data_IF_219635607897
#
_entry.id   IF_219635607897
#
_cell.length_a   1.000
_cell.length_b   1.000
_cell.length_c   1.000
_cell.angle_alpha   90.00
_cell.angle_beta   90.00
_cell.angle_gamma   90.00
#
_symmetry.space_group_name_H-M   'P 1'
#
loop_
_entity.id
_entity.type
_entity.pdbx_description
1 polymer ?
#
# COMPACT_ATOMS: atom_id res chain seq x y z
N UNK A 1 -36.69 37.00 0.75
CA UNK A 1 -35.51 36.71 1.32
C UNK A 1 -36.27 35.60 1.70
N UNK A 2 -36.76 34.97 2.88
CA UNK A 2 -36.72 33.17 2.96
C UNK A 2 -36.87 32.06 2.32
N UNK A 3 -37.09 32.90 1.25
CA UNK A 3 -37.47 31.39 -0.44
C UNK A 3 -36.07 31.41 -1.12
N UNK A 4 -35.08 32.44 -1.08
CA UNK A 4 -34.16 32.14 -1.26
C UNK A 4 -33.20 31.18 -0.47
N UNK A 5 -33.96 31.44 0.90
CA UNK A 5 -32.24 30.64 1.77
C UNK A 5 -33.06 29.31 2.00
N UNK A 6 -34.07 28.97 1.28
CA UNK A 6 -34.36 27.22 1.32
C UNK A 6 -33.90 27.06 -0.21
N UNK A 7 -33.89 27.38 -1.23
CA UNK A 7 -33.85 26.84 -2.96
C UNK A 7 -31.87 26.83 -3.12
N UNK A 8 -31.79 27.97 -2.08
CA UNK A 8 -30.31 28.15 -1.95
C UNK A 8 -29.18 26.77 -1.20
N UNK A 9 -30.10 26.46 0.14
CA UNK A 9 -30.01 25.06 1.04
C UNK A 9 -30.08 23.97 0.55
N UNK A 10 -30.66 23.80 -0.21
CA UNK A 10 -31.52 22.36 -0.90
C UNK A 10 -30.82 22.19 -2.05
N UNK A 11 -29.95 23.64 -2.90
CA UNK A 11 -29.53 23.12 -4.21
C UNK A 11 -27.47 23.22 -3.54
N UNK A 12 -27.33 23.68 -2.47
CA UNK A 12 -25.90 23.26 -1.51
C UNK A 12 -26.25 21.74 -1.32
N UNK A 13 -27.28 21.06 -0.44
CA UNK A 13 -27.09 20.15 -0.25
C UNK A 13 -27.12 18.97 -1.36
N UNK A 14 -27.70 19.14 -2.52
CA UNK A 14 -27.79 17.94 -3.41
C UNK A 14 -26.30 18.67 -4.24
N UNK A 15 -25.50 19.59 -4.12
CA UNK A 15 -24.13 19.65 -4.89
C UNK A 15 -23.09 18.40 -3.82
N UNK A 16 -23.60 19.09 -2.68
CA UNK A 16 -22.33 17.95 -1.13
C UNK A 16 -22.43 16.18 -1.87
N UNK A 17 -23.94 15.94 -1.73
CA UNK A 17 -24.75 14.50 -2.19
C UNK A 17 -23.67 13.58 -3.55
N UNK A 18 -23.71 14.69 -4.37
CA UNK A 18 -23.27 13.52 -5.46
C UNK A 18 -21.32 13.74 -5.43
N UNK A 19 -20.65 14.24 -4.24
CA UNK A 19 -19.31 14.46 -4.18
C UNK A 19 -18.96 13.04 -3.62
N UNK A 20 -19.38 11.98 -3.08
CA UNK A 20 -19.43 11.28 -2.85
C UNK A 20 -17.70 10.18 -3.71
N UNK A 21 -16.91 10.77 -3.74
CA UNK A 21 -15.99 9.88 -4.26
C UNK A 21 -15.34 8.72 -3.39
N UNK A 22 -14.98 7.55 -3.60
CA UNK A 22 -15.03 6.58 -2.81
C UNK A 22 -13.78 6.35 -3.32
N UNK A 23 -12.56 7.31 -2.29
CA UNK A 23 -11.38 7.30 -2.43
C UNK A 23 -11.11 5.52 -1.57
N UNK A 24 -10.83 4.38 -2.51
CA UNK A 24 -9.92 3.67 -1.92
C UNK A 24 -8.89 3.78 -1.50
N UNK A 25 -8.17 4.46 -0.17
CA UNK A 25 -7.04 4.90 0.23
C UNK A 25 -6.31 3.51 -0.50
N UNK A 26 -5.47 3.84 -1.60
CA UNK A 26 -4.50 2.67 -1.79
C UNK A 26 -3.58 2.29 -0.35
N UNK A 27 -3.98 1.10 0.06
CA UNK A 27 -3.76 0.93 1.73
C UNK A 27 -2.07 0.95 1.50
N UNK A 28 -1.58 1.62 1.99
CA UNK A 28 -0.37 2.01 2.01
C UNK A 28 0.51 1.50 3.42
N UNK A 29 1.35 0.68 3.30
CA UNK A 29 1.49 -0.05 5.00
C UNK A 29 3.12 -0.31 4.53
N UNK A 30 3.98 0.36 6.03
CA UNK A 30 5.20 0.39 6.25
C UNK A 30 5.22 -0.83 7.23
N UNK A 31 6.45 -1.65 6.65
CA UNK A 31 6.99 -2.74 7.45
C UNK A 31 8.29 -2.23 7.56
N UNK A 32 8.97 -2.67 8.87
CA UNK A 32 10.23 -3.08 9.02
C UNK A 32 11.19 -4.26 8.94
N UNK A 33 11.82 -4.31 9.17
CA UNK A 33 12.42 -5.73 9.62
C UNK A 33 11.60 -7.02 10.17
N UNK A 34 11.34 -7.87 9.65
CA UNK A 34 10.28 -9.25 10.25
C UNK A 34 10.32 -10.10 9.18
N UNK A 35 9.31 -10.57 9.59
CA UNK A 35 8.66 -11.83 9.14
C UNK A 35 7.02 -11.49 8.57
N UNK A 36 6.57 -11.31 7.45
CA UNK A 36 5.13 -10.93 7.70
C UNK A 36 4.54 -11.61 6.49
N UNK A 37 3.39 -12.46 7.22
CA UNK A 37 2.38 -12.93 6.62
C UNK A 37 0.99 -11.96 5.48
N UNK A 38 1.28 -12.22 4.57
CA UNK A 38 0.14 -11.70 3.64
C UNK A 38 -1.03 -11.57 3.85
N UNK A 39 -1.88 -12.20 4.59
CA UNK A 39 -3.18 -12.23 5.31
C UNK A 39 -3.16 -11.54 6.51
N UNK A 40 -2.27 -11.76 7.21
CA UNK A 40 -2.28 -11.44 8.86
C UNK A 40 -1.58 -10.43 8.79
N UNK A 41 -0.98 -9.10 7.73
CA UNK A 41 -0.91 -8.23 7.15
C UNK A 41 -1.23 -7.69 6.35
N UNK A 42 -2.53 -8.12 6.38
CA UNK A 42 -3.68 -7.12 5.09
C UNK A 42 -2.86 -6.09 3.94
N UNK A 43 -2.31 -7.26 3.42
CA UNK A 43 -1.45 -6.53 2.10
C UNK A 43 -2.42 -6.71 0.87
N UNK A 44 -1.66 -6.21 0.32
CA UNK A 44 -2.45 -6.33 -1.37
C UNK A 44 -2.08 -7.43 -1.92
N UNK A 45 -3.39 -8.10 -2.59
CA UNK A 45 -3.14 -9.20 -3.35
C UNK A 45 -3.96 -9.56 -4.87
N UNK A 46 -2.86 -10.43 -5.68
CA UNK A 46 -3.64 -10.56 -6.63
C UNK A 46 -3.38 -9.22 -7.63
N UNK A 47 -2.50 -8.32 -7.55
CA UNK A 47 -2.07 -7.11 -8.09
C UNK A 47 -0.58 -6.97 -7.51
N UNK A 48 0.36 -6.38 -8.72
CA UNK A 48 1.66 -5.87 -8.38
C UNK A 48 1.66 -4.63 -7.63
N UNK A 49 2.76 -4.88 -6.55
CA UNK A 49 2.78 -3.51 -5.63
C UNK A 49 4.37 -3.35 -5.69
N UNK A 50 4.01 -1.37 -5.25
CA UNK A 50 5.44 -0.88 -5.55
C UNK A 50 6.18 -1.25 -4.22
N UNK A 51 7.03 -1.50 -4.00
CA UNK A 51 8.12 -1.62 -2.93
C UNK A 51 9.17 -0.12 -2.64
N UNK A 52 8.87 0.62 -1.37
CA UNK A 52 9.94 1.69 -1.87
C UNK A 52 10.36 1.99 -0.31
N UNK A 53 11.68 2.27 -0.21
CA UNK A 53 12.12 3.02 1.30
C UNK A 53 11.38 3.73 1.59
N UNK A 54 10.97 3.96 2.98
CA UNK A 54 10.46 5.17 3.77
C UNK A 54 11.43 6.70 4.06
N UNK A 55 12.72 6.38 4.09
CA UNK A 55 13.78 7.30 4.28
C UNK A 55 14.61 7.24 3.34
N UNK A 56 15.44 8.45 2.61
CA UNK A 56 16.61 8.34 1.63
C UNK A 56 17.91 7.74 2.42
N UNK A 57 18.45 6.70 1.78
CA UNK A 57 19.78 6.67 2.26
C UNK A 57 19.64 5.11 3.02
N UNK A 58 18.24 4.39 3.56
CA UNK A 58 18.63 3.46 4.23
C UNK A 58 18.39 1.93 2.81
N UNK A 59 18.49 0.94 3.19
CA UNK A 59 18.77 -0.06 2.42
C UNK A 59 18.01 -1.51 3.19
N UNK A 60 17.27 -2.30 2.26
CA UNK A 60 16.56 -2.98 2.82
C UNK A 60 16.17 -4.47 1.55
N UNK A 61 16.15 -5.73 2.00
CA UNK A 61 16.09 -6.91 1.20
C UNK A 61 14.96 -7.42 1.24
N UNK A 62 13.80 -7.67 0.26
CA UNK A 62 13.16 -8.38 0.66
C UNK A 62 12.60 -9.18 -0.31
N UNK A 63 12.45 -9.87 0.14
CA UNK A 63 12.03 -11.69 -0.19
C UNK A 63 10.85 -12.17 -0.16
N UNK A 64 10.24 -12.84 -0.99
CA UNK A 64 8.77 -13.18 -1.05
C UNK A 64 8.26 -14.83 -1.37
N UNK A 65 7.76 -15.47 -0.49
CA UNK A 65 7.94 -16.94 -0.20
C UNK A 65 6.74 -17.44 -0.41
N UNK A 66 6.43 -18.62 -0.94
CA UNK A 66 5.26 -19.18 -0.78
C UNK A 66 5.28 -20.54 0.21
N UNK A 67 3.72 -21.05 0.92
CA UNK A 67 3.83 -22.15 1.75
C UNK A 67 4.96 -23.15 1.72
N UNK A 68 5.10 -23.58 0.51
CA UNK A 68 6.39 -24.56 0.49
C UNK A 68 7.88 -24.19 0.54
N UNK A 69 7.71 -22.76 0.73
CA UNK A 69 9.50 -22.20 0.59
C UNK A 69 10.37 -22.05 -0.35
N UNK A 70 9.24 -21.75 -1.56
CA UNK A 70 9.63 -21.44 -2.94
C UNK A 70 9.77 -20.13 -3.19
N UNK A 71 11.43 -19.64 -3.53
CA UNK A 71 11.52 -18.04 -3.83
C UNK A 71 10.61 -17.27 -4.47
N UNK A 72 9.55 -16.76 -4.49
CA UNK A 72 8.71 -16.15 -6.22
C UNK A 72 9.53 -15.09 -6.30
N UNK A 73 10.03 -14.31 -5.25
CA UNK A 73 10.78 -12.29 -5.62
C UNK A 73 11.89 -12.28 -4.43
N UNK A 74 13.13 -11.76 -5.19
CA UNK A 74 14.09 -11.01 -4.30
C UNK A 74 14.07 -9.31 -4.67
N UNK A 75 13.74 -8.64 -4.13
CA UNK A 75 14.26 -7.16 -4.72
C UNK A 75 15.06 -7.00 -3.27
N UNK A 76 16.17 -6.10 -3.65
CA UNK A 76 16.84 -5.21 -3.37
C UNK A 76 16.80 -3.87 -3.44
N UNK A 77 16.67 -3.28 -2.35
CA UNK A 77 15.90 -1.54 -2.43
C UNK A 77 17.60 -0.97 -1.68
N UNK A 78 17.98 0.03 -2.42
CA UNK A 78 18.87 0.84 -1.80
C UNK A 78 19.18 2.29 -2.36
N UNK A 79 20.17 2.71 -1.69
CA UNK A 79 19.85 4.46 -1.87
C UNK A 79 19.95 4.54 -3.83
N UNK A 80 19.96 3.84 -4.39
CA UNK A 80 20.64 3.87 -5.73
C UNK A 80 18.93 3.49 -6.59
N UNK A 81 18.60 2.88 -5.64
CA UNK A 81 17.49 2.14 -6.62
C UNK A 81 16.18 2.08 -5.21
N UNK A 82 15.88 3.20 -4.84
CA UNK A 82 14.87 3.05 -3.74
C UNK A 82 13.71 2.71 -3.90
N UNK A 83 13.05 1.89 -5.40
CA UNK A 83 11.77 1.93 -5.41
C UNK A 83 11.79 0.67 -6.59
N UNK A 84 10.91 -0.35 -6.34
CA UNK A 84 10.64 -1.54 -7.34
C UNK A 84 9.44 -2.05 -7.17
N UNK A 85 8.73 -2.42 -8.39
CA UNK A 85 7.64 -3.51 -8.45
C UNK A 85 8.02 -5.31 -7.38
N UNK A 86 7.05 -5.27 -7.04
CA UNK A 86 6.84 -6.83 -6.47
C UNK A 86 5.66 -7.50 -7.66
N UNK A 87 5.85 -9.02 -7.84
CA UNK A 87 4.76 -9.27 -8.49
C UNK A 87 3.63 -9.57 -7.69
N UNK A 88 2.81 -9.55 -8.42
CA UNK A 88 1.07 -10.13 -7.29
C UNK A 88 1.49 -10.80 -6.51
N UNK A 89 0.94 -10.60 -5.26
CA UNK A 89 1.27 -11.46 -3.65
C UNK A 89 -0.31 -12.28 -4.15
N UNK A 90 0.11 -13.53 -3.25
CA UNK A 90 -1.12 -14.52 -2.89
C UNK A 90 -1.57 -14.44 -1.66
N UNK A 91 -2.56 -15.01 -0.98
CA UNK A 91 -3.00 -15.03 0.44
C UNK A 91 -1.98 -15.33 1.27
N UNK A 92 -1.34 -16.51 0.67
CA UNK A 92 -0.93 -17.72 1.84
C UNK A 92 0.91 -16.78 1.84
N UNK A 93 1.16 -16.11 1.04
CA UNK A 93 2.29 -15.98 0.86
C UNK A 93 3.03 -15.24 2.25
N UNK A 94 4.61 -15.25 2.40
CA UNK A 94 5.21 -14.48 3.88
C UNK A 94 6.35 -13.35 2.72
N UNK A 95 6.11 -12.32 3.34
CA UNK A 95 7.49 -11.56 3.03
C UNK A 95 8.18 -11.47 4.63
N UNK A 96 9.37 -11.53 3.79
CA UNK A 96 11.02 -11.79 4.73
C UNK A 96 11.84 -10.44 4.41
N UNK A 97 11.53 -9.22 5.12
CA UNK A 97 12.35 -7.46 5.08
C UNK A 97 13.46 -7.75 6.15
N UNK A 98 14.69 -7.44 5.55
CA UNK A 98 15.96 -7.12 6.10
C UNK A 98 16.84 -6.15 5.74
N UNK A 99 16.53 -5.13 6.44
CA UNK A 99 17.37 -3.64 6.88
C UNK A 99 17.12 -2.92 7.78
N UNK A 100 17.66 -1.89 7.54
CA UNK A 100 17.88 -0.56 8.48
C UNK A 100 16.39 0.23 8.69
N UNK A 101 15.96 -0.03 7.85
CA UNK A 101 14.73 1.40 7.58
C UNK A 101 13.08 0.50 7.29
N UNK A 102 12.13 1.41 7.17
CA UNK A 102 10.94 1.44 6.59
C UNK A 102 10.71 0.73 5.17
N UNK A 103 9.77 0.02 4.91
CA UNK A 103 9.32 -0.20 3.54
C UNK A 103 7.84 0.08 3.06
N UNK A 104 7.87 0.50 2.68
CA UNK A 104 6.42 1.47 2.01
C UNK A 104 5.96 0.28 0.85
N UNK A 105 4.84 -0.61 1.20
CA UNK A 105 3.88 -1.32 0.15
C UNK A 105 2.98 -0.36 -0.08
N UNK A 106 2.54 -0.02 -1.42
CA UNK A 106 1.79 0.19 -2.58
C UNK A 106 1.31 -0.20 -3.64
#
# INVERSE_FOLDING_TARGET
MRKFFIIFSIFLFLSISLHTISAFAQQTKTLTQGIYNVRDNNLLIGSAITVKMAEPNDKAIILVLDPEQTIHALVILDPTIPQQVLPPLDYDYSLVIYGTGGVVLS
#
